data_IF_261256340690
#
_entry.id   IF_261256340690
#
_cell.length_a   1.000
_cell.length_b   1.000
_cell.length_c   1.000
_cell.angle_alpha   90.00
_cell.angle_beta   90.00
_cell.angle_gamma   90.00
#
_symmetry.space_group_name_H-M   'P 1'
#
loop_
_entity.id
_entity.type
_entity.pdbx_description
1 polymer ?
#
# COMPACT_ATOMS: atom_id res chain seq x y z
N UNK A 1 9.70 0.76 -18.78
CA UNK A 1 8.87 1.89 -18.53
C UNK A 1 8.80 2.26 -17.24
N UNK A 2 9.22 3.35 -16.69
CA UNK A 2 8.88 4.08 -14.98
C UNK A 2 7.50 4.78 -15.57
N UNK A 3 6.21 4.53 -15.33
CA UNK A 3 5.33 5.36 -15.49
C UNK A 3 5.54 6.71 -14.77
N UNK A 4 5.67 7.74 -15.17
CA UNK A 4 6.03 8.81 -14.19
C UNK A 4 4.77 9.24 -14.46
N UNK A 5 4.58 9.83 -12.93
CA UNK A 5 3.16 10.44 -12.41
C UNK A 5 3.28 11.68 -11.82
N UNK A 6 2.58 12.92 -11.63
CA UNK A 6 2.52 13.55 -10.83
C UNK A 6 1.41 13.11 -9.63
N UNK A 7 1.43 13.69 -8.35
CA UNK A 7 1.02 13.33 -7.33
C UNK A 7 -0.82 13.29 -7.80
N UNK A 8 -1.60 13.81 -8.29
CA UNK A 8 -2.59 13.61 -8.57
C UNK A 8 -2.84 11.83 -9.26
N UNK A 9 -2.10 11.84 -10.27
CA UNK A 9 -2.02 10.70 -11.03
C UNK A 9 -1.35 9.72 -10.48
N UNK A 10 -0.75 10.00 -9.52
CA UNK A 10 -0.14 9.17 -8.29
C UNK A 10 -0.87 8.12 -7.19
N UNK A 11 -1.99 9.14 -6.80
CA UNK A 11 -2.83 9.06 -5.99
C UNK A 11 -4.30 8.64 -6.62
N UNK A 12 -4.79 9.11 -7.89
CA UNK A 12 -5.58 7.86 -8.57
C UNK A 12 -5.27 6.89 -8.76
N UNK A 13 -3.76 6.47 -9.23
CA UNK A 13 -4.10 5.13 -9.68
C UNK A 13 -3.93 4.11 -8.00
N UNK A 14 -3.37 4.28 -7.30
CA UNK A 14 -3.52 3.83 -5.79
C UNK A 14 -4.69 3.67 -5.51
N UNK A 15 -5.45 4.67 -5.37
CA UNK A 15 -6.60 4.40 -4.68
C UNK A 15 -7.45 3.93 -5.68
N UNK A 16 -7.69 4.03 -6.81
CA UNK A 16 -8.41 2.57 -8.02
C UNK A 16 -7.92 1.45 -7.27
N UNK A 17 -6.83 0.85 -7.11
CA UNK A 17 -5.88 -0.41 -6.61
C UNK A 17 -6.57 -0.77 -5.30
N UNK A 18 -7.42 0.30 -4.57
CA UNK A 18 -8.37 -0.47 -3.07
C UNK A 18 -7.35 0.63 -1.98
N UNK A 19 -5.99 1.10 -2.48
CA UNK A 19 -5.05 2.29 -1.39
C UNK A 19 -5.95 3.51 -0.82
N UNK A 20 -7.24 3.12 -0.51
CA UNK A 20 -8.06 4.47 -0.62
C UNK A 20 -7.83 5.14 1.24
N UNK A 21 -7.19 4.19 2.13
CA UNK A 21 -7.16 4.34 3.31
C UNK A 21 -6.41 5.44 3.72
N UNK A 22 -6.44 5.53 5.01
CA UNK A 22 -5.39 6.77 5.75
C UNK A 22 -3.95 6.19 5.81
N UNK A 23 -2.97 7.32 5.35
CA UNK A 23 -1.51 6.95 5.27
C UNK A 23 -0.93 7.93 5.78
N UNK A 24 0.11 8.29 6.76
CA UNK A 24 1.34 8.87 7.45
C UNK A 24 1.77 8.50 6.56
N UNK A 25 2.59 9.87 6.25
CA UNK A 25 4.27 10.17 6.43
C UNK A 25 5.30 9.84 7.42
N UNK A 26 6.70 9.87 6.64
CA UNK A 26 7.55 9.65 7.98
C UNK A 26 7.75 11.14 8.76
N UNK A 27 7.07 12.19 8.79
CA UNK A 27 6.85 13.47 9.33
C UNK A 27 5.81 13.19 10.43
N UNK A 28 4.81 12.18 10.11
CA UNK A 28 3.26 11.68 11.11
C UNK A 28 2.51 12.91 10.19
N UNK A 29 2.76 13.22 9.45
CA UNK A 29 1.45 14.02 8.41
C UNK A 29 0.17 13.15 7.72
N UNK A 30 -0.58 12.38 8.42
CA UNK A 30 -1.67 11.74 8.30
C UNK A 30 -2.82 12.21 7.69
N UNK A 31 -3.40 11.44 6.79
CA UNK A 31 -4.23 11.90 5.67
C UNK A 31 -4.78 11.18 4.73
N UNK A 32 -5.66 11.23 3.54
CA UNK A 32 -5.70 10.58 2.17
C UNK A 32 -4.15 10.60 1.30
N UNK A 33 -3.96 9.83 0.56
CA UNK A 33 -2.51 10.11 0.36
C UNK A 33 -2.36 11.34 -0.49
N UNK A 34 -2.99 11.83 -1.05
CA UNK A 34 -2.93 13.01 -1.73
C UNK A 34 -2.50 14.26 -0.69
N UNK A 35 -3.24 14.19 0.31
CA UNK A 35 -3.29 15.50 0.92
C UNK A 35 -2.07 15.26 2.32
N UNK A 36 -1.70 14.01 2.44
CA UNK A 36 -1.12 13.48 3.58
C UNK A 36 0.66 13.48 2.65
N UNK A 37 0.78 13.46 1.50
CA UNK A 37 1.70 14.07 0.89
C UNK A 37 2.09 15.47 0.38
N UNK A 38 0.84 16.23 0.40
CA UNK A 38 0.57 17.29 -0.37
C UNK A 38 1.00 18.51 1.70
N UNK A 39 0.91 18.22 2.17
CA UNK A 39 1.35 18.79 3.65
C UNK A 39 2.45 18.57 3.66
N UNK A 40 2.83 17.48 3.84
CA UNK A 40 4.53 16.76 4.23
C UNK A 40 5.18 17.87 2.90
N UNK A 41 5.39 17.70 2.09
CA UNK A 41 6.08 18.34 1.07
C UNK A 41 5.96 20.51 1.09
N UNK A 42 4.62 20.44 1.31
CA UNK A 42 4.38 21.87 1.55
C UNK A 42 5.40 22.37 2.92
N UNK A 43 5.53 21.14 3.57
CA UNK A 43 6.45 21.97 4.82
C UNK A 43 7.50 21.41 5.21
N UNK A 44 8.13 20.82 4.37
CA UNK A 44 9.12 20.19 4.06
C UNK A 44 9.63 20.22 2.60
N UNK A 45 10.27 21.40 1.92
CA UNK A 45 10.64 22.03 0.67
C UNK A 45 11.55 21.40 0.40
N UNK A 46 12.89 21.56 0.88
CA UNK A 46 14.06 21.01 0.89
C UNK A 46 14.42 19.54 1.26
N UNK A 47 13.67 18.97 1.92
CA UNK A 47 14.43 17.62 2.53
C UNK A 47 13.79 16.38 1.89
N UNK A 48 12.92 16.63 0.66
CA UNK A 48 12.56 15.11 0.39
C UNK A 48 13.40 15.03 -0.92
N UNK A 49 14.10 15.93 -1.85
CA UNK A 49 15.01 15.48 -2.97
C UNK A 49 15.73 14.49 -2.96
N UNK A 50 16.54 14.29 -1.52
CA UNK A 50 17.20 13.67 -1.49
C UNK A 50 16.82 11.79 -0.80
N UNK A 51 15.90 11.91 -0.43
CA UNK A 51 14.93 10.87 0.32
C UNK A 51 14.18 10.25 -0.26
N UNK A 52 13.90 8.84 -0.13
CA UNK A 52 12.44 8.44 -0.43
C UNK A 52 11.59 8.32 1.03
N UNK A 53 10.41 9.18 0.40
CA UNK A 53 9.06 9.32 0.97
C UNK A 53 8.11 7.72 1.83
N UNK A 54 8.85 7.48 2.86
CA UNK A 54 7.98 6.23 3.36
C UNK A 54 6.46 7.06 3.39
N UNK A 55 5.65 5.95 2.88
CA UNK A 55 4.27 6.22 3.35
C UNK A 55 3.89 5.22 4.54
N UNK A 56 3.29 5.03 5.27
CA UNK A 56 2.70 4.28 6.45
C UNK A 56 0.95 3.85 5.94
N UNK A 57 0.18 2.96 5.76
CA UNK A 57 -1.03 2.97 6.42
C UNK A 57 -1.65 1.24 6.09
N UNK A 58 -3.11 1.72 6.73
CA UNK A 58 -3.77 0.14 7.07
C UNK A 58 -4.37 -0.13 5.65
N UNK A 59 -4.43 -1.70 5.96
CA UNK A 59 -4.94 -2.42 4.84
C UNK A 59 -6.16 -3.27 5.03
N UNK A 60 -5.59 -3.42 6.40
CA UNK A 60 -7.29 -4.23 7.20
C UNK A 60 -6.51 -3.79 8.61
N UNK A 61 -7.82 -3.16 9.33
CA UNK A 61 -7.85 -2.50 10.77
C UNK A 61 -9.48 -3.30 11.10
N UNK A 62 -9.69 -4.13 12.49
CA UNK A 62 -10.41 -4.60 13.15
C UNK A 62 -10.93 -4.38 14.48
N UNK A 63 -9.69 -2.92 14.88
CA UNK A 63 -10.12 -2.86 16.45
C UNK A 63 -9.10 -3.24 17.01
N UNK A 64 -7.96 -2.64 18.29
CA UNK A 64 -7.21 -2.19 18.91
C UNK A 64 -6.20 -4.37 18.96
N UNK A 65 -7.68 -5.26 19.61
CA UNK A 65 -7.82 -6.49 19.69
C UNK A 65 -7.62 -7.69 19.00
N UNK A 66 -7.38 -7.04 17.79
CA UNK A 66 -7.47 -7.64 16.79
C UNK A 66 -6.11 -7.73 15.41
N UNK A 67 -5.47 -8.83 15.09
CA UNK A 67 -4.52 -8.42 13.83
C UNK A 67 -4.74 -8.06 12.41
N UNK A 68 -4.03 -7.21 12.41
CA UNK A 68 -3.85 -5.93 11.37
C UNK A 68 -3.01 -5.98 10.05
N UNK A 69 -3.42 -5.61 8.82
CA UNK A 69 -2.84 -5.75 7.97
C UNK A 69 -2.37 -4.01 7.73
N UNK A 70 -0.78 -4.07 7.63
CA UNK A 70 -0.25 -2.80 7.62
C UNK A 70 0.79 -2.97 6.17
N UNK A 71 0.33 -1.73 5.12
CA UNK A 71 1.61 -1.59 4.27
C UNK A 71 2.65 -0.20 4.60
N UNK A 72 3.43 -0.70 3.94
CA UNK A 72 4.49 0.38 3.90
C UNK A 72 5.34 0.60 2.54
N UNK A 73 5.01 1.64 2.11
CA UNK A 73 5.50 2.29 0.65
C UNK A 73 7.03 3.09 0.87
N UNK A 74 7.87 2.89 0.03
CA UNK A 74 8.31 3.47 -0.34
C UNK A 74 8.58 4.48 -1.61
N UNK A 75 8.38 5.86 -1.63
CA UNK A 75 8.43 5.89 -2.51
C UNK A 75 9.24 7.62 -3.05
N UNK A 76 10.13 7.21 -4.12
CA UNK A 76 10.87 8.03 -4.88
C UNK A 76 10.03 9.31 -5.51
N UNK A 77 10.28 10.65 -4.93
CA UNK A 77 10.06 12.12 -5.55
C UNK A 77 11.24 12.56 -6.00
N UNK A 78 11.43 13.19 -7.31
CA UNK A 78 11.97 13.45 -8.06
C UNK A 78 11.74 14.62 -9.31
N UNK A 79 11.85 15.65 -9.27
CA UNK A 79 10.86 16.85 -9.95
C UNK A 79 9.86 16.94 -10.16
N UNK A 80 9.28 17.13 -9.17
CA UNK A 80 7.88 16.88 -9.22
C UNK A 80 6.85 15.46 -9.73
N UNK A 81 8.08 14.39 -9.89
CA UNK A 81 7.12 13.28 -10.21
C UNK A 81 7.24 12.19 -8.93
N UNK A 82 6.25 11.39 -8.83
CA UNK A 82 6.61 10.45 -7.61
C UNK A 82 6.45 8.76 -8.53
N UNK A 83 7.19 7.89 -8.00
CA UNK A 83 7.88 7.03 -8.24
C UNK A 83 7.47 5.66 -7.16
N UNK A 84 6.93 4.92 -6.79
CA UNK A 84 6.92 3.76 -6.13
C UNK A 84 8.18 2.58 -6.25
N UNK A 85 8.98 2.85 -5.21
CA UNK A 85 10.11 1.90 -5.84
C UNK A 85 10.07 0.61 -4.97
N UNK A 86 9.43 0.26 -3.54
CA UNK A 86 9.38 -0.75 -2.96
C UNK A 86 8.01 -0.51 -1.98
N UNK A 87 7.48 -2.12 -1.83
CA UNK A 87 6.60 -1.69 -0.80
C UNK A 87 6.88 -2.82 -0.26
N UNK A 88 6.13 -2.41 0.96
CA UNK A 88 6.01 -4.25 1.95
C UNK A 88 4.77 -4.15 2.62
N UNK A 89 4.53 -5.48 2.76
CA UNK A 89 2.75 -6.13 3.32
C UNK A 89 3.04 -6.77 4.81
N UNK A 90 2.65 -6.03 5.98
CA UNK A 90 2.88 -6.58 7.26
C UNK A 90 1.63 -7.37 8.05
N UNK A 91 0.93 -8.41 8.14
CA UNK A 91 0.16 -8.70 9.10
C UNK A 91 0.63 -8.82 10.54
N UNK A 92 0.14 -8.59 11.42
CA UNK A 92 0.51 -8.14 13.18
C UNK A 92 -0.72 -8.36 13.78
N UNK A 93 -0.06 -9.15 14.90
CA UNK A 93 -1.01 -9.48 15.74
C UNK A 93 -1.32 -7.92 16.66
N UNK A 94 -2.10 -7.88 17.57
CA UNK A 94 -2.82 -7.02 18.71
C UNK A 94 -1.45 -6.22 19.13
N UNK A 95 -0.85 -6.59 19.62
CA UNK A 95 0.47 -6.22 20.40
C UNK A 95 1.12 -5.88 18.98
N UNK A 96 1.52 -5.66 17.93
CA UNK A 96 2.46 -4.98 16.68
C UNK A 96 3.16 -6.30 16.71
N UNK A 97 3.48 -7.37 17.17
CA UNK A 97 3.77 -8.27 17.05
C UNK A 97 3.96 -9.58 15.48
N UNK A 98 4.95 -9.46 14.59
CA UNK A 98 5.10 -9.57 12.80
C UNK A 98 4.54 -11.42 13.47
N UNK A 99 3.67 -11.28 12.43
CA UNK A 99 3.51 -12.98 12.38
C UNK A 99 3.52 -12.87 11.00
N UNK A 100 3.07 -12.43 9.63
CA UNK A 100 3.49 -12.51 8.11
C UNK A 100 4.43 -11.42 7.76
N UNK A 101 5.33 -10.97 6.47
CA UNK A 101 5.39 -9.78 6.07
C UNK A 101 5.71 -10.30 4.17
N UNK A 102 5.35 -9.53 3.63
CA UNK A 102 6.02 -9.72 2.26
C UNK A 102 6.67 -8.69 1.96
N UNK A 103 7.52 -8.63 0.83
CA UNK A 103 8.13 -7.76 0.17
C UNK A 103 8.66 -7.37 -0.81
N UNK A 104 7.93 -6.68 -1.49
CA UNK A 104 7.87 -6.27 -2.98
C UNK A 104 9.08 -5.35 -3.40
N UNK A 105 9.92 -5.55 -4.36
CA UNK A 105 10.96 -4.69 -4.91
C UNK A 105 10.59 -4.32 -6.51
N UNK A 106 11.14 -3.50 -7.15
CA UNK A 106 11.15 -3.13 -8.53
C UNK A 106 9.86 -2.74 -8.73
N UNK A 107 9.27 -2.03 -8.31
CA UNK A 107 7.56 -1.80 -8.70
C UNK A 107 7.63 -0.58 -9.02
N UNK A 108 6.23 -0.48 -9.53
CA UNK A 108 5.76 1.14 -10.37
C UNK A 108 4.68 1.24 -9.86
N UNK A 109 3.54 2.28 -9.83
CA UNK A 109 2.51 2.77 -9.48
C UNK A 109 1.73 1.99 -10.08
N UNK A 110 1.91 1.11 -11.42
CA UNK A 110 1.24 0.61 -12.13
C UNK A 110 1.77 -1.21 -11.76
N UNK A 111 2.30 -1.31 -11.50
CA UNK A 111 2.83 -2.93 -11.11
C UNK A 111 2.68 -3.15 -9.40
N UNK A 112 2.34 -1.90 -9.40
CA UNK A 112 1.61 -2.49 -7.68
C UNK A 112 0.84 -3.56 -7.41
N UNK A 113 0.62 -4.54 -6.68
CA UNK A 113 -0.50 -5.39 -6.52
C UNK A 113 -1.87 -4.66 -6.11
N UNK A 114 -2.79 -5.12 -6.48
CA UNK A 114 -4.03 -4.57 -5.92
C UNK A 114 -4.12 -4.67 -4.21
N UNK A 115 -4.96 -3.58 -3.37
CA UNK A 115 -4.81 -3.89 -1.57
C UNK A 115 -5.57 -5.26 -1.61
N UNK A 116 -6.07 -5.67 -2.05
CA UNK A 116 -7.05 -7.18 -1.90
C UNK A 116 -5.91 -8.37 -2.06
N UNK A 117 -5.11 -8.31 -3.17
CA UNK A 117 -3.80 -9.28 -3.58
C UNK A 117 -2.71 -8.92 -2.23
N UNK A 118 -2.35 -8.01 -2.27
CA UNK A 118 -1.47 -7.56 -0.85
C UNK A 118 -1.85 -8.15 0.00
N UNK A 119 -3.40 -7.79 0.65
CA UNK A 119 -3.75 -8.68 1.92
C UNK A 119 -3.69 -9.97 2.17
N UNK A 120 -3.97 -10.50 0.79
CA UNK A 120 -4.18 -12.16 0.53
C UNK A 120 -2.33 -12.81 0.29
N UNK A 121 -1.49 -11.82 0.23
CA UNK A 121 -0.11 -12.23 0.39
C UNK A 121 0.19 -12.74 1.87
N UNK A 122 -0.41 -11.79 3.26
CA UNK A 122 0.21 -11.65 4.26
C UNK A 122 -1.15 -12.61 5.12
N UNK A 123 -2.17 -13.07 4.26
CA UNK A 123 -3.26 -13.88 5.01
C UNK A 123 -3.11 -15.41 5.13
N UNK A 124 -3.31 -16.05 6.38
CA UNK A 124 -3.52 -17.43 6.64
C UNK A 124 -4.52 -18.50 5.75
N UNK A 125 -4.90 -17.88 4.85
CA UNK A 125 -6.25 -18.34 4.33
C UNK A 125 -5.64 -19.11 3.09
N UNK A 126 -6.22 -20.39 3.52
CA UNK A 126 -5.36 -21.14 2.04
C UNK A 126 -6.26 -20.51 0.64
N UNK A 127 -5.27 -20.02 -0.48
CA UNK A 127 -6.20 -19.65 -1.80
C UNK A 127 -7.70 -20.45 -1.64
N UNK A 128 -8.57 -20.17 -1.39
CA UNK A 128 -9.54 -20.71 -2.14
C UNK A 128 -10.25 -20.96 -3.85
N UNK A 129 -8.75 -22.02 -4.46
CA UNK A 129 -9.03 -22.64 -5.46
C UNK A 129 -10.55 -22.79 -6.05
N UNK A 130 -11.03 -21.36 -6.13
CA UNK A 130 -12.76 -21.75 -6.66
C UNK A 130 -12.99 -23.44 -7.68
N UNK A 131 -12.61 -24.19 -6.87
CA UNK A 131 -13.55 -25.53 -7.58
C UNK A 131 -14.51 -25.45 -8.28
N UNK A 132 -14.57 -24.99 -9.35
CA UNK A 132 -15.78 -24.82 -10.03
C UNK A 132 -15.95 -26.01 -10.29
N UNK A 133 -17.07 -26.22 -9.07
CA UNK A 133 -17.72 -27.56 -8.93
C UNK A 133 -19.20 -27.74 -10.04
N UNK A 134 -18.40 -27.92 -11.38
CA UNK A 134 -19.71 -28.15 -12.33
C UNK A 134 -21.15 -29.51 -11.92
N UNK A 135 -21.85 -28.30 -11.49
CA UNK A 135 -23.01 -28.81 -11.66
C UNK A 135 -23.98 -29.85 -12.35
N UNK A 136 -22.89 -31.03 -12.79
CA UNK A 136 -23.68 -32.35 -13.32
C UNK A 136 -25.06 -32.31 -12.75
N UNK A 137 -25.96 -31.92 -13.18
CA UNK A 137 -27.75 -32.07 -13.23
C UNK A 137 -27.78 -33.69 -14.01
N UNK A 138 -28.12 -34.58 -13.70
CA UNK A 138 -28.24 -35.90 -14.26
C UNK A 138 -29.62 -36.15 -14.22
N UNK A 139 -30.53 -36.12 -15.21
CA UNK A 139 -32.02 -36.77 -15.34
C UNK A 139 -33.13 -37.01 -14.17
#
# INVERSE_FOLDING_TARGET
MEAISDLNTFAKILTAKGYDGYFQTQGAYAGKLKDSISEYLADNPKGIAKQELLLTGYLQWAGGDKPRVECCMWVKYLNGKFFLNKMEVARKDQFGQLLKQEKLTDLSVVTAPKAKEAIAMVSDVPEQKAVHRQKRFSF
#
